data_IF_834093303379
#
_entry.id   IF_834093303379
#
_cell.length_a   1.000
_cell.length_b   1.000
_cell.length_c   1.000
_cell.angle_alpha   90.00
_cell.angle_beta   90.00
_cell.angle_gamma   90.00
#
_symmetry.space_group_name_H-M   'P 1'
#
loop_
_entity.id
_entity.type
_entity.pdbx_description
1 polymer ?
#
# COMPACT_ATOMS: atom_id res chain seq x y z
N UNK A 1 -59.27 49.37 -30.99
CA UNK A 1 -58.92 48.16 -31.61
C UNK A 1 -57.97 47.15 -31.06
N UNK A 2 -57.88 46.14 -30.44
CA UNK A 2 -56.49 45.87 -29.78
C UNK A 2 -55.20 45.83 -30.45
N UNK A 3 -54.05 45.50 -29.72
CA UNK A 3 -52.91 44.59 -30.80
C UNK A 3 -51.82 44.52 -29.19
N UNK A 4 -52.31 42.88 -28.72
CA UNK A 4 -51.48 42.75 -27.58
C UNK A 4 -50.22 42.30 -28.20
N UNK A 5 -48.83 42.65 -27.43
CA UNK A 5 -47.36 41.71 -27.47
C UNK A 5 -47.29 41.28 -25.50
N UNK A 6 -47.02 39.99 -24.96
CA UNK A 6 -46.42 39.84 -23.82
C UNK A 6 -44.86 39.69 -23.56
N UNK A 7 -44.54 39.92 -23.00
CA UNK A 7 -42.76 39.39 -22.91
C UNK A 7 -41.95 40.18 -21.78
N UNK A 8 -41.34 39.48 -20.55
CA UNK A 8 -41.07 38.26 -20.10
C UNK A 8 -40.82 38.13 -18.57
N UNK A 9 -41.30 36.62 -18.35
CA UNK A 9 -40.72 36.10 -17.45
C UNK A 9 -39.13 36.14 -17.25
N UNK A 10 -38.66 36.49 -16.50
CA UNK A 10 -37.04 36.35 -16.47
C UNK A 10 -37.05 34.76 -15.08
N UNK A 11 -36.71 34.03 -16.13
CA UNK A 11 -36.20 32.63 -15.47
C UNK A 11 -35.35 32.94 -14.52
N UNK A 12 -35.12 32.98 -13.50
CA UNK A 12 -33.94 32.55 -12.65
C UNK A 12 -33.53 30.94 -12.61
N UNK A 13 -32.78 30.63 -13.45
CA UNK A 13 -32.14 28.98 -13.65
C UNK A 13 -31.54 29.12 -12.59
N UNK A 14 -31.28 28.53 -11.24
CA UNK A 14 -30.46 28.35 -10.09
C UNK A 14 -30.02 26.73 -10.68
N UNK A 15 -28.92 27.06 -11.21
CA UNK A 15 -27.81 25.61 -11.36
C UNK A 15 -27.71 25.18 -10.12
N UNK A 16 -28.25 24.14 -9.23
CA UNK A 16 -27.38 23.34 -8.30
C UNK A 16 -26.10 22.33 -8.57
N UNK A 17 -24.98 22.75 -8.19
CA UNK A 17 -24.54 21.67 -8.82
C UNK A 17 -23.86 21.09 -7.67
N UNK A 18 -24.57 19.52 -7.83
CA UNK A 18 -24.56 18.24 -7.19
C UNK A 18 -22.90 18.05 -7.01
N UNK A 19 -22.07 18.67 -5.68
CA UNK A 19 -21.20 17.48 -5.54
C UNK A 19 -21.38 16.34 -5.33
N UNK A 20 -20.92 15.26 -5.98
CA UNK A 20 -20.94 14.20 -5.88
C UNK A 20 -19.66 13.65 -4.89
N UNK A 21 -20.05 13.49 -3.14
CA UNK A 21 -18.68 13.32 -2.68
C UNK A 21 -18.48 11.96 -3.10
N UNK A 22 -17.49 11.40 -3.50
CA UNK A 22 -17.40 9.76 -3.82
C UNK A 22 -17.08 9.25 -2.54
N UNK A 23 -17.47 8.74 -1.57
CA UNK A 23 -17.22 8.19 -0.09
C UNK A 23 -16.39 7.32 -1.10
N UNK A 24 -15.01 7.22 -0.63
CA UNK A 24 -14.52 5.42 -0.53
C UNK A 24 -14.91 5.06 0.20
N UNK A 25 -14.99 3.42 0.05
CA UNK A 25 -15.41 2.43 1.04
C UNK A 25 -14.27 2.43 2.09
N UNK A 26 -14.45 2.89 3.30
CA UNK A 26 -13.27 3.15 4.11
C UNK A 26 -13.52 0.94 4.63
N UNK A 27 -12.41 0.01 3.92
CA UNK A 27 -12.15 -0.70 4.77
C UNK A 27 -12.01 -0.86 5.47
N UNK A 28 -12.41 -0.72 7.12
CA UNK A 28 -11.87 -0.55 8.33
C UNK A 28 -12.10 -2.91 8.12
N UNK A 29 -10.99 -3.14 7.75
CA UNK A 29 -10.61 -4.35 7.90
C UNK A 29 -9.08 -4.00 9.30
N UNK A 30 -9.44 -4.71 10.44
CA UNK A 30 -8.42 -4.64 11.65
C UNK A 30 -6.70 -4.39 10.70
N UNK A 31 -6.16 -3.56 10.51
CA UNK A 31 -4.58 -3.06 9.60
C UNK A 31 -4.26 -4.50 10.78
N UNK A 32 -2.82 -4.89 10.33
CA UNK A 32 -2.13 -5.84 10.40
C UNK A 32 -1.33 -4.93 12.04
N UNK A 33 -1.34 -5.52 13.47
CA UNK A 33 -0.35 -5.06 14.51
C UNK A 33 0.60 -5.60 14.66
N UNK A 34 1.23 -6.36 14.09
CA UNK A 34 2.58 -6.80 14.06
C UNK A 34 2.86 -7.73 13.14
N UNK A 35 4.34 -7.35 13.03
CA UNK A 35 5.18 -8.71 11.48
C UNK A 35 4.70 -9.65 12.12
N UNK A 36 4.01 -10.78 10.64
CA UNK A 36 3.81 -12.35 10.56
C UNK A 36 2.82 -12.41 9.23
N UNK A 37 2.37 -13.69 9.46
CA UNK A 37 1.54 -14.25 8.37
C UNK A 37 0.17 -13.32 8.16
N UNK A 38 -0.24 -12.55 8.58
CA UNK A 38 -1.31 -11.58 9.14
C UNK A 38 -1.24 -10.39 7.86
N UNK A 39 0.21 -10.38 7.68
CA UNK A 39 0.23 -8.98 6.56
C UNK A 39 -0.21 -9.16 4.99
N UNK A 40 -0.09 -10.59 4.99
CA UNK A 40 -0.49 -11.37 3.50
C UNK A 40 -1.39 -11.74 3.60
N UNK A 41 -2.32 -11.40 4.53
CA UNK A 41 -4.30 -11.91 4.26
C UNK A 41 -4.59 -10.78 4.47
N UNK A 42 -4.20 -9.57 3.93
CA UNK A 42 -5.42 -8.25 3.88
C UNK A 42 -5.91 -8.43 2.84
N UNK A 43 -6.79 -7.61 2.72
CA UNK A 43 -7.80 -7.51 1.30
C UNK A 43 -7.04 -6.86 0.22
N UNK A 44 -7.65 -6.79 -0.94
CA UNK A 44 -6.66 -6.80 -2.30
C UNK A 44 -6.00 -5.25 -1.99
N UNK A 45 -7.50 -4.24 -1.78
CA UNK A 45 -7.38 -2.89 -1.45
C UNK A 45 -6.50 -2.35 -0.90
N UNK A 46 -5.95 -3.34 0.52
CA UNK A 46 -5.13 -2.49 1.05
C UNK A 46 -3.98 -2.50 0.82
N UNK A 47 -3.26 -3.43 -0.29
CA UNK A 47 -1.64 -3.48 -0.33
C UNK A 47 -1.88 -1.89 -1.45
N UNK A 48 -2.11 -1.25 -1.73
CA UNK A 48 -2.18 -0.11 -2.38
C UNK A 48 -2.66 0.67 -1.34
N UNK A 49 -3.08 0.85 -0.25
CA UNK A 49 -2.87 1.69 0.90
C UNK A 49 -1.38 2.74 1.27
N UNK A 50 -1.85 3.84 1.74
CA UNK A 50 -0.50 3.94 2.57
C UNK A 50 0.37 3.82 3.85
N UNK A 51 -0.22 3.00 4.23
CA UNK A 51 0.16 1.97 5.07
C UNK A 51 0.87 1.05 4.66
N UNK A 52 0.32 -0.06 3.96
CA UNK A 52 1.37 -0.98 3.26
C UNK A 52 2.45 -0.38 2.62
N UNK A 53 1.91 0.63 1.85
CA UNK A 53 3.58 1.20 1.46
C UNK A 53 4.73 1.51 2.35
N UNK A 54 4.44 1.96 3.63
CA UNK A 54 5.13 2.20 4.94
C UNK A 54 5.68 1.29 4.61
N UNK A 55 4.83 -0.04 5.24
CA UNK A 55 5.73 -1.27 5.73
C UNK A 55 6.55 -1.78 4.48
N UNK A 56 6.16 -1.65 2.92
CA UNK A 56 6.73 -2.51 2.65
C UNK A 56 8.52 -1.37 2.29
N UNK A 57 8.34 -0.02 2.25
CA UNK A 57 9.39 1.08 2.57
C UNK A 57 10.80 0.34 3.58
N UNK A 58 9.63 -0.13 4.88
CA UNK A 58 10.89 -0.06 5.65
C UNK A 58 11.38 -1.98 5.96
N UNK A 59 10.72 -2.52 4.60
CA UNK A 59 11.05 -4.11 4.09
C UNK A 59 12.75 -3.41 3.65
N UNK A 60 12.80 -2.51 2.78
CA UNK A 60 14.08 -2.25 2.15
C UNK A 60 15.31 -1.80 2.93
N UNK A 61 14.93 -1.78 4.02
CA UNK A 61 15.85 -1.27 5.14
C UNK A 61 16.31 -2.74 5.98
N UNK A 62 15.88 -3.70 5.90
CA UNK A 62 15.95 -4.94 6.96
C UNK A 62 16.60 -6.13 5.39
N UNK A 63 16.73 -5.87 4.16
CA UNK A 63 17.00 -6.25 3.29
C UNK A 63 18.64 -6.39 3.31
N UNK A 64 19.33 -7.77 2.89
CA UNK A 64 20.93 -7.66 3.67
C UNK A 64 21.09 -7.72 1.79
N UNK A 65 22.49 -7.23 2.09
CA UNK A 65 23.33 -7.24 0.41
C UNK A 65 22.86 -8.51 -0.04
N UNK A 66 22.91 -9.70 0.24
CA UNK A 66 22.70 -10.59 -0.28
C UNK A 66 21.46 -11.06 -0.92
N UNK A 67 20.43 -10.56 -0.20
CA UNK A 67 18.99 -10.37 -0.95
C UNK A 67 17.76 -10.98 0.32
N UNK A 68 18.57 -11.64 1.72
CA UNK A 68 17.60 -11.98 2.62
C UNK A 68 16.78 -11.18 3.54
N UNK A 69 15.92 -11.73 4.50
CA UNK A 69 15.57 -11.17 5.10
C UNK A 69 15.70 -11.39 6.60
N UNK A 70 15.74 -11.54 8.03
CA UNK A 70 15.55 -11.83 9.56
C UNK A 70 14.66 -11.91 9.95
N UNK A 71 14.61 -13.60 10.10
CA UNK A 71 13.41 -14.38 11.45
C UNK A 71 13.07 -13.04 12.30
N UNK A 72 12.18 -13.27 13.44
CA UNK A 72 11.40 -13.00 14.07
C UNK A 72 11.42 -11.60 14.67
N UNK A 73 11.59 -10.63 13.85
CA UNK A 73 12.06 -9.11 13.73
C UNK A 73 10.56 -8.48 13.09
N UNK A 74 10.46 -7.21 13.66
CA UNK A 74 9.31 -6.45 13.56
C UNK A 74 9.49 -5.81 12.24
N UNK A 75 9.30 -5.67 11.12
CA UNK A 75 9.90 -5.55 9.90
C UNK A 75 8.55 -4.11 9.24
N UNK A 76 7.61 -4.34 10.16
CA UNK A 76 5.89 -3.14 9.69
C UNK A 76 7.07 -1.72 10.54
N UNK A 77 8.23 -1.46 11.17
CA UNK A 77 8.69 -0.42 11.33
C UNK A 77 9.97 -0.24 11.51
N UNK A 78 10.49 0.14 11.00
CA UNK A 78 12.24 1.09 10.21
C UNK A 78 12.96 0.27 11.81
N UNK A 79 14.41 -0.01 11.47
CA UNK A 79 15.36 -0.85 12.28
C UNK A 79 15.83 0.34 13.29
N UNK A 80 15.43 0.29 14.64
CA UNK A 80 16.65 1.44 15.54
C UNK A 80 18.00 1.46 15.50
N UNK A 81 18.13 0.72 15.03
CA UNK A 81 20.21 0.73 15.05
C UNK A 81 20.31 -0.32 13.88
N UNK A 82 21.81 -0.84 14.00
CA UNK A 82 22.49 -1.80 13.19
C UNK A 82 21.83 -2.87 12.61
N UNK A 83 22.10 -3.35 11.61
CA UNK A 83 21.60 -4.54 11.55
C UNK A 83 22.60 -5.89 12.02
N UNK A 84 22.73 -7.03 12.09
CA UNK A 84 23.36 -8.07 11.84
C UNK A 84 23.12 -8.22 10.42
N UNK A 85 23.85 -8.28 9.73
CA UNK A 85 24.17 -8.88 7.98
C UNK A 85 23.56 -10.32 7.84
N UNK A 86 24.64 -11.01 8.85
CA UNK A 86 24.18 -12.48 9.01
C UNK A 86 22.85 -13.24 9.31
N UNK A 87 22.34 -12.43 10.44
CA UNK A 87 21.05 -12.62 10.92
C UNK A 87 19.86 -12.65 9.92
N UNK A 88 20.24 -11.90 9.02
CA UNK A 88 19.06 -11.32 7.93
C UNK A 88 19.11 -12.62 6.70
N UNK A 89 19.81 -13.84 6.90
CA UNK A 89 20.12 -14.31 5.59
C UNK A 89 19.64 -15.76 6.10
N UNK A 90 18.17 -15.89 6.18
CA UNK A 90 17.74 -17.39 6.68
C UNK A 90 15.85 -16.99 6.04
N UNK A 91 15.35 -18.89 6.24
CA UNK A 91 14.14 -19.50 5.70
C UNK A 91 13.38 -19.55 7.03
N UNK A 92 14.10 -19.52 8.08
CA UNK A 92 13.41 -20.10 9.29
C UNK A 92 12.43 -18.93 9.31
N UNK A 93 11.23 -19.58 10.13
CA UNK A 93 10.10 -18.65 10.65
C UNK A 93 10.04 -17.33 9.73
N UNK A 94 9.67 -17.50 8.92
CA UNK A 94 8.95 -17.01 7.64
C UNK A 94 10.33 -15.84 7.18
N UNK A 95 11.16 -15.97 7.49
CA UNK A 95 12.33 -15.36 7.02
C UNK A 95 12.58 -15.18 5.55
N UNK A 96 12.33 -14.38 4.88
CA UNK A 96 13.39 -14.23 3.14
C UNK A 96 11.14 -13.99 2.63
N UNK A 97 11.00 -15.04 2.87
CA UNK A 97 9.73 -15.59 2.06
C UNK A 97 8.49 -14.44 2.61
N UNK A 98 8.43 -14.16 3.66
CA UNK A 98 7.15 -13.55 3.86
C UNK A 98 7.45 -12.33 3.25
N UNK A 99 8.53 -11.33 3.60
CA UNK A 99 8.89 -9.76 3.31
C UNK A 99 8.51 -10.71 1.32
N UNK A 100 9.19 -11.55 0.50
CA UNK A 100 8.79 -11.43 -0.36
C UNK A 100 7.59 -11.44 -1.22
N UNK A 101 7.26 -12.41 -0.39
CA UNK A 101 5.10 -12.37 -0.37
C UNK A 101 4.35 -11.10 -0.30
N UNK A 102 5.04 -10.46 0.29
CA UNK A 102 4.36 -9.38 0.63
C UNK A 102 4.51 -8.10 -0.16
N UNK A 103 6.10 -7.44 -0.67
CA UNK A 103 6.25 -6.84 -1.89
C UNK A 103 5.86 -7.34 -2.98
N UNK A 104 5.68 -8.81 -3.64
CA UNK A 104 4.60 -8.86 -4.46
C UNK A 104 3.44 -8.26 -4.91
N UNK A 105 2.83 -8.49 -3.65
CA UNK A 105 1.53 -8.22 -3.38
C UNK A 105 1.33 -6.71 -3.42
N UNK A 106 2.43 -5.89 -2.62
CA UNK A 106 2.49 -4.24 -2.85
C UNK A 106 2.42 -3.88 -4.12
N UNK A 107 3.40 -4.47 -4.96
CA UNK A 107 3.78 -4.40 -6.78
C UNK A 107 2.37 -4.77 -7.08
N UNK A 108 2.12 -5.86 -7.05
CA UNK A 108 0.93 -6.22 -7.90
C UNK A 108 -0.58 -5.19 -7.96
N UNK A 109 -0.10 -4.58 -6.48
CA UNK A 109 -1.87 -3.78 -6.35
C UNK A 109 -1.36 -2.28 -6.80
N UNK A 110 -0.35 -2.28 -7.34
CA UNK A 110 0.39 -1.01 -8.15
C UNK A 110 0.99 0.08 -7.27
N UNK A 111 1.72 -0.98 -6.49
CA UNK A 111 2.87 0.29 -5.25
C UNK A 111 4.07 -0.21 -6.07
N UNK A 112 4.37 -0.11 -6.65
CA UNK A 112 5.57 0.10 -7.57
C UNK A 112 6.26 0.71 -7.55
N UNK A 113 7.86 0.80 -7.02
CA UNK A 113 8.75 1.57 -6.89
C UNK A 113 10.15 0.86 -7.55
N UNK A 114 11.09 1.66 -8.22
CA UNK A 114 12.54 1.19 -8.65
C UNK A 114 13.22 0.29 -7.18
N UNK A 115 13.09 1.07 -6.56
CA UNK A 115 13.52 0.37 -5.44
C UNK A 115 12.53 -0.60 -4.81
N UNK A 116 11.88 -0.55 -4.48
CA UNK A 116 10.79 -2.07 -4.51
C UNK A 116 10.84 -3.13 -4.92
N UNK A 117 10.84 -3.06 -6.93
CA UNK A 117 11.47 -3.63 -7.67
C UNK A 117 12.58 -4.28 -6.87
N UNK A 118 13.60 -3.79 -7.53
CA UNK A 118 14.96 -4.29 -7.06
C UNK A 118 15.09 -4.94 -5.67
N UNK A 119 14.19 -4.45 -4.69
CA UNK A 119 14.44 -5.74 -3.34
C UNK A 119 13.96 -6.76 -3.44
N UNK A 120 12.74 -6.86 -4.44
CA UNK A 120 11.64 -8.57 -4.85
C UNK A 120 12.96 -8.71 -5.57
N UNK A 121 13.29 -8.17 -6.91
CA UNK A 121 14.77 -9.08 -7.47
C UNK A 121 15.52 -9.71 -6.97
N UNK A 122 16.09 -9.22 -6.29
CA UNK A 122 17.69 -9.58 -5.47
C UNK A 122 16.84 -10.57 -4.25
N UNK A 123 15.92 -10.41 -3.74
CA UNK A 123 15.27 -11.55 -2.83
C UNK A 123 15.19 -12.75 -3.81
N UNK A 124 14.31 -12.49 -4.69
CA UNK A 124 14.10 -13.92 -5.75
C UNK A 124 15.48 -14.51 -6.16
N UNK A 125 16.61 -13.61 -6.48
CA UNK A 125 17.59 -14.64 -6.92
C UNK A 125 18.52 -14.84 -5.99
N UNK A 126 18.30 -14.78 -4.43
CA UNK A 126 18.95 -15.43 -3.27
C UNK A 126 18.08 -16.48 -3.03
N UNK A 127 17.26 -16.71 -3.72
CA UNK A 127 15.88 -18.23 -3.28
C UNK A 127 16.36 -19.22 -4.42
#
# INVERSE_FOLDING_TARGET
MPKARPAGGVWIAAAVALAMIAAAPVHAETAPTRWGTSVVRQPADWYASPEAGRIADSLLLYQSIEGGWPKNTDMMVPPSGPLDPVAANTFDNEGTTLPLTFLARIISAGGETPARRAAFDRGLDYV
#
